data_IF_443107724315
#
_entry.id   IF_443107724315
#
_cell.length_a   1.000
_cell.length_b   1.000
_cell.length_c   1.000
_cell.angle_alpha   90.00
_cell.angle_beta   90.00
_cell.angle_gamma   90.00
#
_symmetry.space_group_name_H-M   'P 1'
#
loop_
_entity.id
_entity.type
_entity.pdbx_description
1 polymer ?
#
# COMPACT_ATOMS: atom_id res chain seq x y z
N UNK A 1 -18.69 -12.67 6.89
CA UNK A 1 -17.74 -12.13 5.70
C UNK A 1 -17.24 -11.08 6.04
N UNK A 2 -16.20 -10.88 5.38
CA UNK A 2 -15.17 -9.73 5.53
C UNK A 2 -15.58 -8.92 4.68
N UNK A 3 -15.87 -7.62 4.80
CA UNK A 3 -16.60 -6.43 4.00
C UNK A 3 -15.58 -6.63 2.69
N UNK A 4 -16.05 -5.92 2.01
CA UNK A 4 -15.00 -5.22 0.40
C UNK A 4 -13.34 -4.45 0.82
N UNK A 5 -14.40 -3.60 1.66
CA UNK A 5 -12.60 -2.68 2.37
C UNK A 5 -12.29 -3.59 3.20
N UNK A 6 -11.99 -4.38 4.32
CA UNK A 6 -11.32 -5.36 4.69
C UNK A 6 -10.35 -6.37 4.06
N UNK A 7 -10.84 -6.77 2.83
CA UNK A 7 -10.59 -7.41 2.17
C UNK A 7 -9.18 -7.06 1.10
N UNK A 8 -9.63 -5.56 0.45
CA UNK A 8 -8.61 -5.29 -0.21
C UNK A 8 -7.58 -4.14 0.54
N UNK A 9 -7.94 -4.06 2.09
CA UNK A 9 -7.17 -3.13 3.13
C UNK A 9 -6.38 -4.14 3.70
N UNK A 10 -6.32 -5.18 4.27
CA UNK A 10 -5.43 -6.11 5.25
C UNK A 10 -5.71 -7.12 3.75
N UNK A 11 -5.00 -7.12 2.94
CA UNK A 11 -4.69 -8.38 2.29
C UNK A 11 -3.67 -8.95 3.12
N UNK A 12 -3.95 -9.94 3.82
CA UNK A 12 -3.37 -11.16 3.94
C UNK A 12 -2.74 -12.39 3.37
N UNK A 13 -3.71 -12.53 2.63
CA UNK A 13 -3.87 -14.06 1.66
C UNK A 13 -3.71 -13.04 0.37
N UNK A 14 -3.13 -14.11 -0.66
CA UNK A 14 -3.28 -13.73 -1.80
C UNK A 14 -5.15 -13.90 -2.42
N UNK A 15 -5.78 -13.58 -2.99
CA UNK A 15 -6.93 -13.99 -3.64
C UNK A 15 -7.06 -13.86 -5.11
N UNK A 16 -7.81 -14.18 -5.79
CA UNK A 16 -8.32 -13.90 -7.35
C UNK A 16 -9.55 -13.71 -7.81
N UNK A 17 -9.81 -12.82 -8.84
CA UNK A 17 -11.14 -12.45 -8.99
C UNK A 17 -11.18 -12.24 -10.37
N UNK A 18 -12.60 -12.72 -10.87
CA UNK A 18 -12.91 -11.96 -12.67
C UNK A 18 -12.27 -10.94 -12.67
N UNK A 19 -11.95 -10.52 -14.31
CA UNK A 19 -11.64 -9.00 -14.35
C UNK A 19 -12.93 -8.30 -13.63
N UNK A 20 -14.57 -8.46 -14.33
CA UNK A 20 -15.83 -8.23 -14.07
C UNK A 20 -16.00 -7.66 -12.39
N UNK A 21 -15.90 -8.72 -11.72
CA UNK A 21 -15.42 -8.35 -10.27
C UNK A 21 -14.76 -7.05 -9.72
N UNK A 22 -13.72 -7.59 -10.31
CA UNK A 22 -12.55 -6.75 -9.79
C UNK A 22 -12.81 -5.20 -10.23
N UNK A 23 -13.21 -5.01 -11.54
CA UNK A 23 -13.67 -3.84 -11.63
C UNK A 23 -14.48 -2.52 -10.92
N UNK A 24 -15.68 -4.03 -10.85
CA UNK A 24 -16.68 -3.47 -9.68
C UNK A 24 -16.50 -3.00 -8.25
N UNK A 25 -15.35 -4.20 -7.50
CA UNK A 25 -15.13 -4.04 -6.18
C UNK A 25 -14.15 -3.19 -6.20
N UNK A 26 -12.65 -2.53 -7.04
CA UNK A 26 -12.25 -1.60 -7.22
C UNK A 26 -12.19 -0.47 -6.94
N UNK A 27 -13.14 -0.09 -7.73
CA UNK A 27 -13.90 1.36 -7.93
C UNK A 27 -14.22 1.98 -6.38
N UNK A 28 -14.42 0.82 -5.62
CA UNK A 28 -15.17 1.46 -4.33
C UNK A 28 -13.63 2.09 -3.15
N UNK A 29 -12.61 1.14 -3.38
CA UNK A 29 -11.01 1.14 -2.52
C UNK A 29 -10.11 2.32 -3.42
N UNK A 30 -9.96 2.42 -4.45
CA UNK A 30 -9.32 2.81 -5.76
C UNK A 30 -8.55 4.12 -4.46
N UNK A 31 -9.40 4.83 -4.89
CA UNK A 31 -9.13 6.12 -3.77
C UNK A 31 -8.01 6.08 -2.08
N UNK A 32 -8.25 4.76 -1.68
CA UNK A 32 -7.10 4.61 -0.75
C UNK A 32 -5.86 3.62 -1.29
N UNK A 33 -5.54 4.03 -2.37
CA UNK A 33 -4.16 3.36 -3.33
C UNK A 33 -3.91 4.42 -4.29
N UNK A 34 -2.66 4.49 -4.27
CA UNK A 34 -1.24 5.25 -5.46
C UNK A 34 -0.61 4.31 -5.95
N UNK A 35 -0.80 4.45 -7.08
CA UNK A 35 -0.12 3.05 -8.14
C UNK A 35 1.35 3.40 -7.67
N UNK A 36 2.27 2.82 -7.73
CA UNK A 36 3.68 2.96 -6.91
C UNK A 36 4.61 2.78 -8.60
N UNK A 37 4.63 1.49 -9.08
CA UNK A 37 4.87 1.08 -10.46
C UNK A 37 3.79 -0.14 -11.46
N UNK A 38 4.12 -0.27 -12.40
CA UNK A 38 3.36 -1.08 -13.24
C UNK A 38 4.44 -1.48 -14.77
N UNK A 39 4.30 -2.67 -15.29
CA UNK A 39 4.95 -3.51 -15.68
C UNK A 39 3.92 -4.61 -17.26
N UNK A 40 4.09 -3.73 -17.98
CA UNK A 40 3.71 -4.94 -19.17
C UNK A 40 4.72 -6.20 -19.38
N UNK A 41 3.67 -7.30 -19.18
CA UNK A 41 5.08 -8.75 -18.88
C UNK A 41 4.99 -9.44 -20.45
N UNK A 42 5.93 -10.42 -20.75
CA UNK A 42 6.13 -10.29 -22.55
C UNK A 42 4.55 -11.68 -22.95
N UNK A 43 3.89 -12.20 -21.93
CA UNK A 43 3.00 -13.01 -22.17
C UNK A 43 1.67 -12.18 -22.50
N UNK A 44 1.83 -10.68 -22.44
CA UNK A 44 0.36 -9.58 -22.54
C UNK A 44 -0.11 -9.44 -21.04
N UNK A 45 0.09 -10.12 -19.75
CA UNK A 45 -0.15 -9.62 -18.81
C UNK A 45 0.19 -8.15 -18.35
N UNK A 46 -0.71 -7.64 -17.91
CA UNK A 46 -0.22 -6.44 -16.90
C UNK A 46 0.00 -6.65 -15.18
N UNK A 47 0.88 -5.97 -14.93
CA UNK A 47 0.95 -6.35 -13.68
C UNK A 47 1.69 -4.80 -12.88
N UNK A 48 0.86 -4.50 -11.73
CA UNK A 48 0.92 -3.18 -11.19
C UNK A 48 1.14 -3.07 -9.95
N UNK A 49 1.73 -2.56 -9.44
CA UNK A 49 1.84 -2.31 -7.69
C UNK A 49 1.50 -1.29 -7.25
N UNK A 50 0.78 -0.97 -6.29
CA UNK A 50 -0.04 0.30 -5.44
C UNK A 50 0.86 0.19 -4.00
N UNK A 51 0.69 1.43 -3.45
CA UNK A 51 0.95 1.79 -2.35
C UNK A 51 -0.43 2.21 -1.40
N UNK A 52 -0.54 2.23 -0.16
CA UNK A 52 -1.56 2.87 0.49
C UNK A 52 -1.47 3.88 0.85
N UNK A 53 -2.21 5.15 0.65
CA UNK A 53 -1.98 6.19 0.50
C UNK A 53 -2.30 6.72 2.38
N UNK A 54 -3.08 5.82 2.95
CA UNK A 54 -3.32 5.70 4.58
C UNK A 54 -1.97 5.66 5.35
N UNK A 55 -1.22 4.74 4.42
CA UNK A 55 0.21 4.17 5.11
C UNK A 55 1.20 5.62 5.19
N UNK A 56 1.25 6.01 6.21
CA UNK A 56 2.19 7.15 7.00
C UNK A 56 3.22 6.82 7.47
N UNK A 57 4.68 7.22 6.98
CA UNK A 57 6.05 6.56 7.28
C UNK A 57 6.21 6.79 8.67
N UNK A 58 5.76 7.92 9.28
CA UNK A 58 5.82 8.59 10.47
C UNK A 58 4.64 8.78 11.37
N UNK A 59 4.49 8.46 12.47
CA UNK A 59 3.56 8.93 13.45
C UNK A 59 2.93 10.61 13.75
N UNK A 60 1.99 11.34 13.46
CA UNK A 60 1.83 12.36 13.55
C UNK A 60 2.20 12.77 14.81
N UNK A 61 3.05 14.23 15.13
CA UNK A 61 3.19 14.74 15.91
C UNK A 61 1.94 14.75 16.96
N UNK A 62 2.59 13.87 18.57
CA UNK A 62 1.08 14.05 19.60
C UNK A 62 1.09 15.41 20.28
N UNK A 63 -0.23 15.37 20.82
CA UNK A 63 -1.02 16.58 21.55
C UNK A 63 0.09 17.10 22.08
N UNK A 64 0.56 18.16 22.03
CA UNK A 64 1.09 19.45 23.00
C UNK A 64 0.10 19.69 24.10
N UNK A 65 0.59 19.14 25.15
CA UNK A 65 -0.80 19.89 26.74
C UNK A 65 -0.71 20.65 27.03
N UNK A 66 0.25 21.72 26.50
CA UNK A 66 0.41 22.82 26.48
C UNK A 66 -0.12 23.84 26.30
N UNK A 67 -1.49 22.90 25.55
CA UNK A 67 -2.27 24.27 24.36
C UNK A 67 -3.87 23.57 25.11
N UNK A 68 -4.73 24.84 25.87
CA UNK A 68 -5.65 25.15 26.34
C UNK A 68 -6.75 24.65 25.43
N UNK A 69 -7.61 23.63 26.21
CA UNK A 69 -9.14 22.70 25.15
C UNK A 69 -9.62 23.77 24.16
N UNK A 70 -10.23 25.06 24.98
CA UNK A 70 -10.94 25.78 24.35
C UNK A 70 -10.73 26.45 22.76
N UNK A 71 -8.87 25.97 23.07
CA UNK A 71 -8.28 26.88 21.62
C UNK A 71 -8.46 25.69 20.45
N UNK A 72 -8.76 24.60 21.01
CA UNK A 72 -8.61 22.96 20.28
C UNK A 72 -9.49 22.31 19.12
N UNK A 73 -9.22 22.32 17.84
CA UNK A 73 -10.15 22.00 17.08
C UNK A 73 -10.43 20.65 17.56
N UNK A 74 -11.60 20.29 17.42
CA UNK A 74 -12.22 18.34 18.21
C UNK A 74 -11.90 18.15 16.84
N UNK A 75 -10.50 16.91 17.10
CA UNK A 75 -10.55 15.89 15.88
C UNK A 75 -11.04 14.64 16.25
N UNK A 76 -12.43 14.36 15.64
CA UNK A 76 -11.93 12.60 15.76
C UNK A 76 -11.34 11.97 15.31
N UNK A 77 -10.64 11.20 16.24
CA UNK A 77 -9.40 10.41 15.67
C UNK A 77 -10.18 9.04 15.07
N UNK A 78 -9.91 9.10 13.88
CA UNK A 78 -10.53 7.57 13.03
C UNK A 78 -9.71 6.78 13.76
N UNK A 79 -10.23 5.45 14.11
CA UNK A 79 -9.50 4.17 14.16
C UNK A 79 -8.20 4.23 12.89
N UNK A 80 -7.59 3.97 13.48
CA UNK A 80 -5.84 3.30 12.92
C UNK A 80 -6.78 2.31 11.25
N UNK A 81 -6.68 2.79 10.21
CA UNK A 81 -6.82 1.79 9.58
C UNK A 81 -5.36 1.26 8.78
N UNK A 82 -5.11 0.48 9.58
CA UNK A 82 -3.71 -0.08 8.95
C UNK A 82 -3.29 -0.90 7.99
N UNK A 83 -3.05 -0.16 7.11
CA UNK A 83 -3.33 0.20 5.83
C UNK A 83 -1.73 0.68 5.13
N UNK A 84 -1.02 -0.38 5.96
CA UNK A 84 0.88 -0.28 5.63
C UNK A 84 1.15 -0.97 4.62
N UNK A 85 0.41 -2.02 4.04
CA UNK A 85 0.67 -3.05 3.30
C UNK A 85 0.89 -2.15 1.49
N UNK A 86 1.81 -2.48 1.00
CA UNK A 86 1.79 -2.79 -0.55
C UNK A 86 1.15 -3.92 -1.00
N UNK A 87 0.35 -3.27 -1.57
CA UNK A 87 -0.21 -4.85 -3.05
C UNK A 87 -0.07 -4.47 -4.40
N UNK A 88 -0.12 -6.10 -5.04
CA UNK A 88 0.32 -5.88 -6.31
C UNK A 88 -1.06 -6.74 -7.15
N UNK A 89 -0.93 -6.30 -7.99
CA UNK A 89 -2.47 -6.66 -8.58
C UNK A 89 -1.80 -7.06 -9.92
N UNK A 90 -2.13 -8.12 -10.61
CA UNK A 90 -1.73 -8.81 -11.52
C UNK A 90 -2.66 -9.31 -12.56
N UNK A 91 -3.54 -8.67 -14.00
CA UNK A 91 -4.09 -9.19 -14.86
C UNK A 91 -3.30 -10.30 -15.59
N UNK A 92 -4.04 -11.24 -15.48
CA UNK A 92 -4.43 -12.42 -15.98
C UNK A 92 -4.97 -12.51 -17.33
N UNK A 93 -4.36 -12.31 -18.59
CA UNK A 93 -4.68 -12.30 -20.10
C UNK A 93 -5.37 -13.45 -20.17
N UNK A 94 -4.93 -14.72 -20.11
CA UNK A 94 -5.58 -15.85 -20.69
C UNK A 94 -6.39 -16.07 -19.56
N UNK A 95 -6.48 -16.20 -18.20
CA UNK A 95 -7.75 -16.20 -17.45
C UNK A 95 -9.03 -15.55 -17.42
N UNK A 96 -8.59 -14.55 -17.96
CA UNK A 96 -9.32 -13.11 -17.41
C UNK A 96 -9.76 -13.13 -16.23
N UNK A 97 -8.97 -13.19 -15.19
CA UNK A 97 -8.76 -12.82 -13.54
C UNK A 97 -7.94 -12.19 -13.35
N UNK A 98 -8.34 -11.20 -12.48
CA UNK A 98 -7.06 -10.50 -11.93
C UNK A 98 -6.38 -11.06 -10.11
N UNK A 99 -5.53 -11.53 -10.21
CA UNK A 99 -4.67 -11.94 -8.82
C UNK A 99 -4.24 -10.47 -8.01
N UNK A 100 -4.68 -10.33 -6.59
CA UNK A 100 -4.25 -9.69 -5.55
C UNK A 100 -3.77 -10.37 -5.10
N UNK A 101 -2.11 -9.78 -4.56
CA UNK A 101 -0.64 -10.20 -3.80
C UNK A 101 -0.27 -9.27 -2.54
N UNK A 102 -0.21 -9.19 -1.02
CA UNK A 102 0.66 -8.94 -0.35
C UNK A 102 2.09 -8.59 -1.01
N UNK A 103 2.85 -7.69 -1.50
CA UNK A 103 4.20 -7.43 -1.66
C UNK A 103 4.75 -7.17 -0.06
N UNK A 104 5.35 -8.68 0.09
CA UNK A 104 6.39 -9.06 1.36
C UNK A 104 7.44 -7.58 0.94
N UNK A 105 7.54 -6.23 2.07
CA UNK A 105 8.34 -5.61 2.20
C UNK A 105 9.82 -6.34 3.01
N UNK A 106 10.71 -7.06 2.61
CA UNK A 106 12.06 -7.08 2.84
C UNK A 106 12.51 -5.94 3.47
N UNK A 107 12.47 -5.86 4.48
CA UNK A 107 13.17 -5.09 5.71
C UNK A 107 14.26 -4.96 5.11
N UNK A 108 15.65 -5.14 4.06
CA UNK A 108 16.65 -4.66 3.43
C UNK A 108 16.41 -3.68 3.03
N UNK A 109 15.83 -3.12 2.38
CA UNK A 109 15.58 -2.30 0.95
C UNK A 109 15.00 -0.73 1.83
N UNK A 110 14.90 -0.95 3.57
CA UNK A 110 14.30 0.25 3.98
C UNK A 110 15.43 1.57 4.04
N UNK A 111 16.58 0.76 4.45
CA UNK A 111 17.91 1.80 4.98
C UNK A 111 18.26 2.45 3.54
N UNK A 112 18.13 1.45 2.36
CA UNK A 112 18.62 2.22 1.12
C UNK A 112 18.02 3.53 0.55
N UNK A 113 16.60 3.56 0.53
CA UNK A 113 15.75 4.20 -0.04
C UNK A 113 15.21 5.70 1.42
N UNK A 114 15.48 5.58 2.23
CA UNK A 114 15.16 6.82 3.41
C UNK A 114 16.39 6.76 3.84
N UNK A 115 17.47 6.10 3.70
CA UNK A 115 19.13 7.31 4.50
C UNK A 115 20.11 6.53 3.46
N UNK A 116 20.06 7.30 1.99
CA UNK A 116 21.01 7.57 1.33
C UNK A 116 21.75 9.02 1.77
N UNK A 117 22.22 8.71 2.76
CA UNK A 117 23.09 9.13 3.08
C UNK A 117 24.77 8.51 2.80
N UNK A 118 25.59 9.09 1.64
CA UNK A 118 26.72 8.04 1.48
C UNK A 118 28.29 8.30 2.69
N UNK A 119 28.62 6.72 2.62
CA UNK A 119 29.43 6.84 3.22
C UNK A 119 30.45 5.57 1.84
N UNK A 120 30.74 5.92 0.79
CA UNK A 120 31.64 4.99 -0.08
C UNK A 120 32.80 4.45 0.82
N UNK A 121 32.93 3.10 1.04
CA UNK A 121 34.29 2.52 2.00
C UNK A 121 34.46 1.30 0.99
N UNK A 122 34.85 1.46 0.04
CA UNK A 122 35.64 0.52 -1.02
C UNK A 122 36.82 0.01 -0.57
N UNK A 123 37.22 -0.92 -0.46
CA UNK A 123 38.70 -1.85 0.19
C UNK A 123 39.21 -2.25 -1.39
N UNK A 124 40.53 -1.24 -1.45
CA UNK A 124 41.19 -1.46 -2.94
C UNK A 124 41.71 -2.72 -2.46
N UNK A 125 42.13 -3.69 -3.80
CA UNK A 125 42.49 -4.50 -4.34
C UNK A 125 42.89 -5.85 -3.64
#
# INVERSE_FOLDING_TARGET
MLTIRERFFNVNEMFELSTEDFNKQWALVDNVWTRFNGYLLDNGDERKTFVCRLSKPKESSGRNENVPSEKLRVIWKKPAINCEARIRITWLVASNTVRIERVKISITLFKTLLYGNLVTAIPKF
#
